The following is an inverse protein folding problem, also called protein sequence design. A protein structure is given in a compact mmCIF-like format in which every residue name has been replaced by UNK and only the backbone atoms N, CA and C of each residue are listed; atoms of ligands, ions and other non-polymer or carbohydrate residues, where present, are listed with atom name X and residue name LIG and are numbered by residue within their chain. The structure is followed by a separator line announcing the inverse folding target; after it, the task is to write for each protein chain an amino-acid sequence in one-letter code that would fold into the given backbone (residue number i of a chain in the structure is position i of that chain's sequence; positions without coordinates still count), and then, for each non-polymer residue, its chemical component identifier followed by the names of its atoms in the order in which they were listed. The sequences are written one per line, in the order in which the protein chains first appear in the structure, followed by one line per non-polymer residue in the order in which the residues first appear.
data_IF_070491757642
#
_entry.id   IF_070491757642
#
_cell.length_a   1.000
_cell.length_b   1.000
_cell.length_c   1.000
_cell.angle_alpha   90.00
_cell.angle_beta   90.00
_cell.angle_gamma   90.00
#
_symmetry.space_group_name_H-M   'P 1'
#
loop_
_entity.id
_entity.type
_entity.pdbx_description
1 polymer ?
#
# COMPACT_ATOMS: atom_id res chain seq x y z
N UNK A 1 -27.65 -1.35 -1.66
CA UNK A 1 -26.53 -2.10 -0.55
C UNK A 1 -26.32 -1.54 0.53
N UNK A 2 -27.22 -2.19 1.56
CA UNK A 2 -27.25 -1.97 2.91
C UNK A 2 -25.69 -2.06 3.41
N UNK A 3 -25.26 -0.63 3.78
CA UNK A 3 -23.76 -0.35 4.02
C UNK A 3 -23.61 -0.69 5.35
N UNK A 4 -22.75 -1.76 5.58
CA UNK A 4 -22.26 -2.55 6.85
C UNK A 4 -21.34 -1.25 7.16
N UNK A 5 -21.18 -0.11 7.91
CA UNK A 5 -20.48 0.71 7.92
C UNK A 5 -19.83 -0.05 9.61
N UNK A 6 -18.43 -0.28 9.71
CA UNK A 6 -18.28 -1.00 10.62
C UNK A 6 -18.09 0.28 11.50
N UNK A 7 -18.47 0.47 12.66
CA UNK A 7 -17.87 1.70 13.89
C UNK A 7 -16.59 0.95 14.66
N UNK A 8 -15.95 1.80 14.69
CA UNK A 8 -14.81 1.20 15.38
C UNK A 8 -14.52 1.46 16.76
N UNK A 9 -15.81 2.20 17.25
CA UNK A 9 -16.35 2.60 18.72
C UNK A 9 -17.06 1.56 19.67
N UNK A 10 -17.65 0.46 18.93
CA UNK A 10 -18.85 -0.25 19.59
C UNK A 10 -18.65 -1.96 19.82
N UNK A 11 -17.75 -2.37 18.65
CA UNK A 11 -17.70 -3.32 18.58
C UNK A 11 -16.40 -4.25 19.37
N UNK A 12 -16.46 -5.59 19.76
CA UNK A 12 -15.44 -6.05 20.46
C UNK A 12 -14.26 -6.21 19.85
N UNK A 13 -13.24 -5.98 20.07
CA UNK A 13 -12.13 -6.19 19.15
C UNK A 13 -11.75 -7.29 18.62
N UNK A 14 -11.80 -8.59 18.92
CA UNK A 14 -11.84 -9.88 18.17
C UNK A 14 -12.69 -9.70 16.69
N UNK A 15 -13.42 -9.59 17.33
CA UNK A 15 -15.05 -9.15 16.17
C UNK A 15 -14.44 -8.42 15.10
N UNK A 16 -14.12 -7.01 15.38
CA UNK A 16 -13.81 -6.49 14.77
C UNK A 16 -12.54 -6.19 13.99
N UNK A 17 -11.47 -7.35 14.25
CA UNK A 17 -10.84 -7.32 13.46
C UNK A 17 -10.40 -8.45 12.64
N UNK A 18 -11.78 -9.78 13.06
CA UNK A 18 -12.38 -10.60 12.04
C UNK A 18 -12.76 -9.40 10.60
N UNK A 19 -13.40 -8.50 11.07
CA UNK A 19 -14.32 -8.18 10.19
C UNK A 19 -13.33 -7.26 8.89
N UNK A 20 -12.21 -6.81 9.54
CA UNK A 20 -11.19 -6.06 8.79
C UNK A 20 -10.10 -7.04 7.92
N UNK A 21 -9.77 -8.16 8.26
CA UNK A 21 -8.43 -9.62 8.27
C UNK A 21 -8.97 -9.78 7.15
N UNK A 22 -10.27 -10.84 7.46
CA UNK A 22 -10.89 -11.79 6.14
C UNK A 22 -10.49 -10.95 4.96
N UNK A 23 -11.33 -9.68 4.41
CA UNK A 23 -11.47 -9.13 2.98
C UNK A 23 -9.91 -8.55 3.26
N UNK A 24 -9.37 -8.07 3.57
CA UNK A 24 -7.99 -7.67 3.78
C UNK A 24 -7.22 -8.95 3.12
N UNK A 25 -7.17 -9.92 3.91
CA UNK A 25 -6.82 -11.29 3.34
C UNK A 25 -7.29 -11.54 1.85
N UNK A 26 -8.05 -11.70 1.91
CA UNK A 26 -8.71 -12.32 0.23
C UNK A 26 -8.20 -11.19 -0.54
N UNK A 27 -8.30 -9.95 -0.48
CA UNK A 27 -7.55 -8.96 -1.17
C UNK A 27 -6.08 -8.95 -1.44
N UNK A 28 -5.49 -9.56 -0.32
CA UNK A 28 -4.17 -9.97 -1.19
C UNK A 28 -3.77 -10.92 -1.66
N UNK A 29 -4.61 -12.15 -1.35
CA UNK A 29 -4.30 -13.24 -1.96
C UNK A 29 -5.02 -13.04 -3.71
N UNK A 30 -6.01 -12.25 -3.42
CA UNK A 30 -5.81 -11.91 -4.91
C UNK A 30 -4.73 -10.96 -5.96
N UNK A 31 -4.48 -10.96 -5.35
CA UNK A 31 -3.07 -9.74 -5.84
C UNK A 31 -2.17 -10.85 -5.97
N UNK A 32 -1.56 -11.43 -4.89
CA UNK A 32 -0.97 -12.43 -4.79
C UNK A 32 -0.66 -13.61 -6.21
N UNK A 33 -2.23 -14.37 -6.20
CA UNK A 33 -2.24 -15.02 -6.84
C UNK A 33 -1.82 -14.37 -8.49
N UNK A 34 -2.80 -13.54 -8.84
CA UNK A 34 -2.54 -12.12 -10.20
C UNK A 34 -1.04 -12.45 -9.93
N UNK A 35 -0.31 -11.98 -9.54
CA UNK A 35 1.48 -12.22 -9.94
C UNK A 35 1.80 -13.46 -10.04
N UNK A 36 1.74 -14.34 -9.67
CA UNK A 36 1.73 -15.65 -10.00
C UNK A 36 1.20 -16.16 -11.39
N UNK A 37 0.09 -15.74 -11.78
CA UNK A 37 -0.35 -16.34 -12.91
C UNK A 37 0.30 -15.30 -14.05
N UNK A 38 0.08 -14.21 -13.93
CA UNK A 38 0.89 -13.26 -15.08
C UNK A 38 2.29 -13.55 -15.34
N UNK A 39 2.72 -14.19 -14.28
CA UNK A 39 4.66 -14.82 -14.38
C UNK A 39 4.24 -15.89 -14.97
N UNK A 40 3.18 -17.01 -14.82
CA UNK A 40 2.88 -17.97 -15.93
C UNK A 40 2.72 -17.50 -17.05
N UNK A 41 1.67 -16.82 -17.62
CA UNK A 41 1.34 -16.30 -18.80
C UNK A 41 2.20 -15.80 -20.12
N UNK A 42 3.40 -14.62 -19.34
CA UNK A 42 4.46 -14.38 -19.93
C UNK A 42 5.02 -15.64 -20.20
N UNK A 43 5.07 -16.68 -19.13
CA UNK A 43 6.72 -17.52 -19.29
C UNK A 43 5.94 -18.45 -20.70
N UNK A 44 4.64 -18.82 -20.91
CA UNK A 44 4.15 -19.74 -21.75
C UNK A 44 3.80 -18.92 -23.40
N UNK A 45 3.78 -17.56 -22.91
CA UNK A 45 3.65 -16.63 -24.35
C UNK A 45 4.84 -15.93 -25.08
N UNK A 46 6.06 -15.84 -23.80
CA UNK A 46 7.01 -15.07 -24.09
C UNK A 46 7.95 -16.11 -23.73
N UNK A 47 8.37 -16.74 -22.72
CA UNK A 47 10.06 -17.58 -22.67
C UNK A 47 10.13 -16.76 -21.42
N UNK A 48 11.26 -17.52 -21.31
CA UNK A 48 12.01 -17.35 -20.08
C UNK A 48 12.86 -15.75 -20.00
N UNK A 49 12.93 -15.34 -21.68
CA UNK A 49 13.28 -13.40 -21.97
C UNK A 49 12.14 -12.59 -21.17
N UNK A 50 11.10 -13.03 -21.39
CA UNK A 50 9.79 -12.01 -21.06
C UNK A 50 10.02 -12.26 -19.12
N UNK A 51 10.43 -13.36 -18.76
CA UNK A 51 10.44 -13.24 -17.31
C UNK A 51 11.37 -12.38 -16.86
N UNK A 52 12.37 -12.36 -17.37
CA UNK A 52 13.95 -11.81 -17.07
C UNK A 52 13.42 -10.42 -17.59
N UNK A 53 12.78 -10.32 -18.31
CA UNK A 53 12.40 -8.28 -18.87
C UNK A 53 11.13 -7.67 -17.77
N UNK A 54 10.33 -8.54 -17.27
CA UNK A 54 9.59 -8.29 -16.34
C UNK A 54 10.19 -7.54 -14.65
N UNK A 55 10.73 -9.25 -14.42
CA UNK A 55 11.88 -9.11 -13.26
C UNK A 55 12.91 -8.12 -12.58
N UNK A 56 13.34 -7.79 -13.85
CA UNK A 56 13.98 -6.04 -14.40
C UNK A 56 13.87 -5.06 -13.14
N UNK A 57 12.68 -5.12 -14.32
CA UNK A 57 11.48 -3.74 -13.54
C UNK A 57 10.95 -3.85 -12.41
N UNK A 58 10.91 -4.92 -11.48
CA UNK A 58 10.06 -5.18 -10.52
C UNK A 58 10.86 -4.33 -9.05
N UNK A 59 11.64 -4.35 -9.00
CA UNK A 59 12.68 -3.64 -7.99
C UNK A 59 12.36 -1.54 -8.23
N UNK A 60 11.84 -1.23 -9.08
CA UNK A 60 11.52 0.47 -9.16
C UNK A 60 9.91 0.15 -8.79
N UNK A 61 9.30 -0.94 -9.49
CA UNK A 61 7.90 -0.95 -9.00
C UNK A 61 7.70 -1.34 -6.95
N UNK A 62 8.06 -1.85 -7.15
CA UNK A 62 8.68 -2.09 -5.85
C UNK A 62 8.72 -0.81 -4.81
N UNK A 63 9.64 0.03 -5.07
CA UNK A 63 9.78 1.15 -4.66
C UNK A 63 8.82 1.74 -5.10
N UNK A 64 8.12 2.72 -5.75
CA UNK A 64 7.10 3.14 -5.85
C UNK A 64 5.87 2.63 -5.26
N UNK A 65 5.77 1.53 -4.94
CA UNK A 65 4.61 0.90 -3.73
C UNK A 65 4.95 1.16 -2.53
N UNK A 66 6.20 0.96 -2.05
CA UNK A 66 6.36 1.08 -1.14
C UNK A 66 6.63 2.53 -0.21
N UNK A 67 6.70 3.86 -1.46
CA UNK A 67 6.52 5.34 -1.03
C UNK A 67 4.76 5.21 -0.80
N UNK A 68 4.18 4.83 -1.55
CA UNK A 68 3.05 4.40 -1.59
C UNK A 68 2.37 3.94 -0.45
N UNK A 69 2.54 2.78 0.50
CA UNK A 69 2.08 2.17 1.50
C UNK A 69 2.99 2.60 2.28
N UNK A 70 4.09 3.88 2.70
CA UNK A 70 4.65 4.38 4.11
C UNK A 70 3.76 5.55 3.92
N UNK A 71 3.23 6.40 2.99
CA UNK A 71 2.29 7.47 2.96
C UNK A 71 0.80 6.95 3.48
N UNK A 72 0.28 5.91 2.82
CA UNK A 72 -0.73 5.31 3.26
C UNK A 72 -1.16 5.03 4.51
N UNK A 73 0.01 4.36 5.02
CA UNK A 73 0.02 4.00 6.37
C UNK A 73 -0.37 4.78 7.50
N UNK A 74 0.91 5.93 7.15
CA UNK A 74 1.03 7.16 8.19
C UNK A 74 -0.22 7.77 7.47
N UNK A 75 -0.59 8.39 6.56
CA UNK A 75 -1.87 9.03 6.69
C UNK A 75 -3.45 8.43 7.68
N UNK A 76 -3.30 7.34 7.29
CA UNK A 76 -4.39 6.17 8.36
C UNK A 76 -4.62 6.72 9.23
N UNK A 77 -3.00 6.36 10.25
CA UNK A 77 -3.01 6.32 11.60
C UNK A 77 -3.26 7.90 11.72
N UNK A 78 -2.99 9.11 11.21
CA UNK A 78 -2.90 10.10 11.07
C UNK A 78 -4.28 10.97 11.19
N UNK A 79 -5.01 9.94 10.69
CA UNK A 79 -6.37 10.40 9.53
C UNK A 79 -7.66 9.86 10.97
N UNK A 80 -7.00 8.36 11.66
CA UNK A 80 -7.39 7.58 12.32
C UNK A 80 -7.42 8.40 13.93
N UNK A 81 -6.40 8.98 14.40
CA UNK A 81 -6.70 9.49 15.62
C UNK A 81 -7.29 11.27 15.58
N UNK A 82 -7.29 11.63 14.75
CA UNK A 82 -8.19 12.65 14.23
C UNK A 82 -9.56 12.45 14.10
N UNK A 83 -9.77 11.74 13.56
CA UNK A 83 -11.42 11.37 13.55
C UNK A 83 -11.87 10.31 15.34
N UNK A 84 -11.00 10.20 15.72
CA UNK A 84 -11.19 9.79 17.09
C UNK A 84 -11.75 10.77 18.38
N UNK A 85 -10.36 11.68 18.03
CA UNK A 85 -10.63 13.33 18.52
C UNK A 85 -12.43 14.32 17.82
N UNK A 86 -13.19 14.04 17.07
CA UNK A 86 -13.76 14.54 16.31
C UNK A 86 -13.64 15.39 15.16
N UNK A 87 -12.55 15.34 14.81
CA UNK A 87 -11.46 16.56 13.99
C UNK A 87 -11.53 15.94 12.84
N UNK A 88 -12.94 15.76 11.81
CA UNK A 88 -13.20 15.32 10.78
C UNK A 88 -12.65 15.92 9.39
N UNK A 89 -12.90 17.48 9.69
CA UNK A 89 -12.29 17.78 9.02
C UNK A 89 -10.66 17.76 8.33
N UNK A 90 -9.77 17.39 9.98
CA UNK A 90 -8.24 17.48 9.48
C UNK A 90 -8.31 16.24 9.04
N UNK A 91 -9.32 15.49 9.46
CA UNK A 91 -8.93 13.77 8.81
C UNK A 91 -8.78 13.75 7.53
N UNK A 92 -10.25 14.62 6.69
CA UNK A 92 -10.54 14.77 5.25
C UNK A 92 -9.55 15.70 4.31
N UNK A 93 -8.74 16.58 5.04
CA UNK A 93 -7.76 17.21 4.59
C UNK A 93 -6.50 16.43 4.43
N UNK A 94 -5.88 15.45 5.66
CA UNK A 94 -5.02 15.10 5.41
C UNK A 94 -4.60 13.85 4.37
N UNK A 95 -5.82 13.27 3.97
CA UNK A 95 -6.04 12.14 2.80
C UNK A 95 -5.76 12.69 1.85
N UNK A 96 -6.57 14.65 1.45
CA UNK A 96 -6.54 14.84 0.19
C UNK A 96 -4.89 15.55 0.13
N UNK A 97 -3.95 16.08 1.41
CA UNK A 97 -2.91 16.57 1.25
C UNK A 97 -1.73 15.21 0.70
N UNK A 98 -1.91 14.22 1.83
CA UNK A 98 -1.22 12.47 1.39
C UNK A 98 -1.45 12.66 -0.15
N UNK A 99 -3.10 12.13 -0.80
CA UNK A 99 -3.00 11.90 -2.24
C UNK A 99 -2.23 13.01 -3.19
N UNK A 100 -2.56 14.14 -2.85
CA UNK A 100 -1.97 15.40 -3.55
C UNK A 100 -0.09 14.75 -3.65
N UNK A 101 0.51 14.75 -2.71
CA UNK A 101 1.63 14.41 -2.70
C UNK A 101 2.31 13.51 -2.90
N UNK A 102 1.46 12.20 -2.81
CA UNK A 102 1.72 10.88 -3.69
C UNK A 102 2.30 10.74 -4.89
N UNK A 103 0.98 11.76 -5.41
CA UNK A 103 0.97 11.89 -7.04
C UNK A 103 1.98 12.76 -7.50
N UNK A 104 1.83 13.82 -7.14
CA UNK A 104 3.70 14.82 -7.49
C UNK A 104 4.51 13.87 -7.71
N UNK A 105 4.94 12.99 -6.63
CA UNK A 105 6.29 12.08 -6.18
C UNK A 105 6.37 11.19 -7.16
N UNK A 106 4.98 10.79 -7.76
CA UNK A 106 5.12 9.48 -8.96
C UNK A 106 5.06 9.99 -9.96
N UNK A 107 3.92 11.15 -10.16
CA UNK A 107 4.72 12.13 -11.73
C UNK A 107 6.40 12.70 -12.19
N UNK A 108 6.57 12.94 -11.11
CA UNK A 108 8.00 13.22 -11.55
C UNK A 108 9.04 12.39 -11.98
N UNK A 109 9.38 11.42 -11.26
CA UNK A 109 10.00 10.64 -11.64
C UNK A 109 9.50 9.21 -12.95
N UNK A 110 8.03 9.47 -13.01
CA UNK A 110 7.40 8.64 -14.34
C UNK A 110 7.79 8.93 -15.34
N UNK A 111 7.53 10.65 -15.43
CA UNK A 111 7.84 11.82 -16.91
C UNK A 111 9.22 11.18 -16.86
N UNK A 112 10.35 11.49 -15.92
CA UNK A 112 11.70 11.16 -16.46
C UNK A 112 12.15 9.86 -17.03
N UNK A 113 11.46 9.05 -16.54
CA UNK A 113 11.42 7.52 -16.78
C UNK A 113 11.06 7.04 -18.42
N UNK A 114 9.94 8.00 -18.25
CA UNK A 114 9.76 7.65 -19.79
C UNK A 114 10.11 8.74 -21.18
N UNK A 115 10.84 9.53 -20.16
CA UNK A 115 11.66 10.45 -21.13
C UNK A 115 13.08 9.97 -22.00
N UNK A 116 13.39 8.99 -20.53
CA UNK A 116 14.97 7.78 -21.03
C UNK A 116 14.66 6.56 -20.44
N UNK A 117 13.99 5.94 -21.65
CA UNK A 117 13.22 4.20 -21.06
C UNK A 117 14.49 3.58 -21.68
N UNK A 118 15.10 3.57 -22.09
CA UNK A 118 16.79 3.04 -22.37
C UNK A 118 17.96 3.39 -21.32
N UNK A 119 17.94 4.10 -21.14
CA UNK A 119 18.78 4.39 -20.08
C UNK A 119 18.23 4.07 -18.35
N UNK A 120 17.21 3.95 -17.98
CA UNK A 120 16.38 3.23 -17.40
C UNK A 120 16.46 1.70 -16.95
N UNK A 121 16.11 0.81 -18.10
CA UNK A 121 16.61 -0.01 -18.70
C UNK A 121 18.13 -0.95 -18.23
N UNK A 122 18.57 -0.24 -18.81
CA UNK A 122 20.23 -0.20 -18.59
C UNK A 122 20.66 0.06 -17.15
N UNK A 123 20.19 1.08 -16.22
CA UNK A 123 20.32 1.17 -15.16
C UNK A 123 19.93 0.57 -14.29
N UNK A 124 19.09 -0.62 -14.74
CA UNK A 124 18.42 -1.49 -13.95
C UNK A 124 19.29 -3.25 -14.15
N UNK A 125 20.18 -2.79 -14.58
CA UNK A 125 20.54 -3.79 -15.22
C UNK A 125 20.63 -4.83 -16.64
N UNK A 126 19.31 -4.61 -17.30
CA UNK A 126 19.15 -5.23 -18.33
C UNK A 126 20.51 -5.15 -19.76
N UNK A 127 20.73 -6.61 -20.07
CA UNK A 127 21.73 -6.79 -21.13
C UNK A 127 21.10 -6.00 -22.55
N UNK A 128 21.62 -5.99 -23.52
CA UNK A 128 21.36 -5.59 -24.79
C UNK A 128 20.56 -6.22 -25.48
N UNK A 129 20.22 -7.47 -25.23
CA UNK A 129 19.80 -8.50 -26.04
C UNK A 129 18.32 -8.28 -25.39
N UNK A 130 17.90 -8.47 -23.69
CA UNK A 130 16.60 -7.51 -23.43
C UNK A 130 16.49 -6.41 -23.14
N UNK A 131 17.11 -5.32 -24.27
CA UNK A 131 16.89 -3.98 -23.81
C UNK A 131 15.75 -3.65 -24.73
N UNK A 132 14.98 -3.83 -25.65
CA UNK A 132 14.16 -3.70 -26.37
C UNK A 132 13.17 -4.09 -25.44
N UNK A 133 12.43 -5.21 -24.99
CA UNK A 133 11.93 -5.91 -24.12
C UNK A 133 11.59 -5.35 -22.97
N UNK A 134 12.49 -4.60 -22.48
CA UNK A 134 12.21 -4.17 -20.79
C UNK A 134 11.93 -2.51 -21.25
N UNK A 135 12.54 -2.03 -22.37
CA UNK A 135 11.92 -0.71 -23.03
C UNK A 135 10.46 -0.25 -23.79
N UNK A 136 10.16 -1.37 -24.31
CA UNK A 136 8.75 -1.53 -24.16
C UNK A 136 7.83 -1.76 -23.09
N UNK A 137 8.33 -2.74 -22.27
CA UNK A 137 7.19 -3.17 -20.82
C UNK A 137 7.35 -1.45 -20.00
N UNK A 138 8.64 -1.20 -19.71
CA UNK A 138 8.82 0.23 -19.07
C UNK A 138 7.63 1.24 -19.86
N UNK A 139 7.87 1.86 -21.16
CA UNK A 139 6.67 2.50 -22.00
C UNK A 139 5.59 2.16 -21.59
N UNK A 140 5.01 1.18 -21.47
CA UNK A 140 4.05 0.46 -21.17
C UNK A 140 3.07 0.70 -19.70
N UNK A 141 4.08 0.51 -18.82
CA UNK A 141 3.82 0.26 -17.43
C UNK A 141 3.67 1.30 -16.59
N UNK A 142 4.79 2.14 -17.06
CA UNK A 142 5.42 3.21 -15.59
C UNK A 142 4.21 4.41 -16.07
N UNK A 143 3.48 4.23 -17.30
CA UNK A 143 2.07 5.91 -16.88
C UNK A 143 0.87 5.03 -15.91
N UNK A 144 0.75 3.37 -15.27
CA UNK A 144 0.04 3.28 -14.37
C UNK A 144 0.53 3.61 -12.65
N UNK A 145 1.89 3.49 -12.97
CA UNK A 145 2.51 3.46 -11.44
C UNK A 145 1.67 5.18 -10.74
N UNK A 146 1.10 6.22 -11.40
CA UNK A 146 0.31 7.37 -10.56
C UNK A 146 -1.01 6.46 -10.52
N UNK A 147 -1.78 5.63 -10.84
CA UNK A 147 -2.32 4.84 -10.38
C UNK A 147 -2.46 3.53 -9.42
N UNK A 148 -1.79 3.38 -9.38
CA UNK A 148 -0.88 2.37 -8.24
C UNK A 148 -0.36 2.90 -7.11
N UNK A 149 -0.29 3.96 -7.24
CA UNK A 149 -0.46 4.84 -5.52
C UNK A 149 -1.99 5.27 -5.67
N UNK A 150 -2.61 5.75 -6.33
CA UNK A 150 -4.31 5.65 -6.38
C UNK A 150 -5.40 4.42 -5.83
N UNK A 151 -4.66 3.58 -5.92
CA UNK A 151 -5.15 2.38 -5.44
C UNK A 151 -4.54 2.28 -4.14
N UNK A 152 -3.11 1.90 -3.80
CA UNK A 152 -2.11 1.45 -2.30
C UNK A 152 -3.09 2.39 -1.60
N UNK A 153 -2.76 4.11 -1.77
CA UNK A 153 -3.27 4.86 -0.58
C UNK A 153 -4.64 5.04 0.14
N UNK A 154 -5.38 4.82 -1.43
CA UNK A 154 -6.93 4.93 -0.82
C UNK A 154 -7.13 3.48 0.05
N UNK A 155 -6.88 2.48 0.01
CA UNK A 155 -7.27 0.85 0.13
C UNK A 155 -7.55 1.15 1.74
N UNK A 156 -5.91 2.20 2.05
CA UNK A 156 -5.77 2.20 4.00
C UNK A 156 -6.97 3.10 4.14
N UNK A 157 -7.40 4.08 3.35
CA UNK A 157 -8.40 4.90 3.99
C UNK A 157 -9.34 4.67 3.69
N UNK A 158 -9.82 3.58 2.81
CA UNK A 158 -10.84 2.92 2.31
C UNK A 158 -11.25 1.93 4.14
N UNK A 159 -10.40 1.24 4.12
CA UNK A 159 -10.52 0.32 5.17
C UNK A 159 -10.81 1.61 6.56
N UNK A 160 -10.23 2.57 6.77
CA UNK A 160 -10.10 3.96 7.88
C UNK A 160 -11.76 3.87 7.74
N UNK A 161 -12.67 4.24 6.65
CA UNK A 161 -13.70 4.34 6.25
C UNK A 161 -14.75 3.97 6.91
N UNK A 162 -14.30 2.93 7.44
CA UNK A 162 -15.08 1.36 7.93
C UNK A 162 -15.63 0.48 6.72
N UNK A 163 -15.17 0.24 5.73
CA UNK A 163 -15.51 -0.11 4.34
C UNK A 163 -14.26 -1.03 3.98
N UNK A 164 -13.97 -2.63 4.46
CA UNK A 164 -12.94 -3.40 3.91
C UNK A 164 -13.14 -3.97 3.49
N UNK A 165 -14.76 -4.39 3.10
CA UNK A 165 -15.17 -5.16 1.88
C UNK A 165 -15.24 -4.70 0.87
N UNK A 166 -15.27 -3.01 0.48
CA UNK A 166 -14.63 -2.40 -0.80
C UNK A 166 -13.26 -2.52 -0.84
N UNK A 167 -12.73 -2.21 0.08
CA UNK A 167 -11.32 -2.27 -0.43
C UNK A 167 -10.48 -3.57 -0.92
N UNK A 168 -11.62 -5.04 -0.45
CA UNK A 168 -11.17 -6.24 -0.91
C UNK A 168 -11.71 -6.32 -2.38
N UNK A 169 -12.90 -6.03 -2.71
CA UNK A 169 -13.44 -5.19 -3.93
C UNK A 169 -12.45 -5.09 -5.14
N UNK A 170 -12.02 -3.31 -4.70
CA UNK A 170 -11.08 -3.42 -5.43
C UNK A 170 -9.50 -4.09 -5.94
N UNK A 171 -9.35 -4.22 -5.15
CA UNK A 171 -8.59 -5.52 -5.12
C UNK A 171 -9.01 -6.58 -6.11
N UNK A 172 -9.76 -7.57 -6.29
CA UNK A 172 -10.35 -8.28 -6.75
C UNK A 172 -10.79 -7.89 -8.15
N UNK A 173 -11.58 -6.93 -8.37
CA UNK A 173 -11.68 -6.07 -9.91
C UNK A 173 -10.10 -5.74 -10.64
N UNK A 174 -9.05 -5.28 -9.37
CA UNK A 174 -7.73 -5.02 -10.25
C UNK A 174 -7.08 -6.92 -10.66
N UNK A 175 -7.49 -7.35 -9.79
CA UNK A 175 -7.51 -9.26 -10.14
C UNK A 175 -7.63 -9.41 -11.36
N UNK A 176 -9.24 -9.55 -11.68
CA UNK A 176 -10.45 -10.24 -12.60
C UNK A 176 -9.48 -9.83 -14.17
N UNK A 177 -9.39 -8.22 -13.94
CA UNK A 177 -9.60 -7.46 -15.16
C UNK A 177 -7.94 -7.32 -15.75
N UNK A 178 -6.45 -7.93 -14.81
CA UNK A 178 -5.64 -8.37 -15.24
C UNK A 178 -5.67 -9.96 -15.78
N UNK A 179 -6.14 -10.70 -15.33
CA UNK A 179 -5.63 -12.21 -15.82
C UNK A 179 -6.77 -11.86 -16.94
N UNK A 180 -7.73 -11.77 -17.00
CA UNK A 180 -8.50 -11.47 -18.03
C UNK A 180 -7.41 -10.80 -19.63
N UNK A 181 -6.70 -9.63 -19.35
CA UNK A 181 -6.44 -8.49 -20.31
C UNK A 181 -4.56 -9.59 -20.69
N UNK A 182 -4.22 -10.20 -19.66
CA UNK A 182 -3.39 -10.86 -19.41
C UNK A 182 -3.01 -11.83 -20.81
N UNK A 183 -4.66 -13.07 -20.64
CA UNK A 183 -4.46 -13.78 -21.48
C UNK A 183 -4.91 -13.22 -22.60
N UNK A 184 -5.50 -12.12 -23.44
CA UNK A 184 -6.03 -11.61 -24.63
C UNK A 184 -5.20 -11.17 -25.11
N UNK A 185 -4.38 -10.20 -24.45
CA UNK A 185 -2.75 -9.32 -25.25
C UNK A 185 -1.63 -10.44 -24.98
N UNK A 186 -2.00 -11.47 -24.49
CA UNK A 186 -0.37 -12.59 -24.61
C UNK A 186 -0.36 -13.50 -25.73
N UNK A 187 -1.80 -13.72 -25.42
CA UNK A 187 -1.89 -15.09 -26.59
C UNK A 187 -2.60 -15.24 -28.00
N UNK A 188 -4.15 -14.60 -28.06
CA UNK A 188 -4.80 -14.23 -29.27
C UNK A 188 -4.06 -13.21 -29.69
N UNK A 189 -3.64 -11.62 -28.96
CA UNK A 189 -3.05 -10.82 -30.16
C UNK A 189 -1.36 -10.77 -30.05
N UNK A 190 -0.81 -11.63 -29.49
CA UNK A 190 0.73 -11.82 -29.52
C UNK A 190 1.71 -10.28 -29.16
N UNK A 191 0.91 -9.73 -27.87
CA UNK A 191 1.64 -8.55 -28.03
C UNK A 191 2.97 -8.83 -27.17
N UNK A 192 3.32 -10.31 -26.63
CA UNK A 192 4.10 -10.22 -25.68
C UNK A 192 4.42 -9.64 -24.52
N UNK A 193 5.56 -9.69 -24.23
CA UNK A 193 5.67 -8.38 -23.30
C UNK A 193 5.28 -7.29 -22.87
N UNK A 194 5.19 -6.58 -24.23
CA UNK A 194 4.11 -5.43 -24.15
C UNK A 194 2.58 -5.65 -23.71
N UNK A 195 2.02 -6.94 -23.94
CA UNK A 195 0.81 -7.12 -23.72
C UNK A 195 0.46 -7.58 -22.09
N UNK A 196 1.39 -7.44 -21.41
CA UNK A 196 1.37 -7.63 -20.04
C UNK A 196 1.28 -6.39 -19.53
N UNK A 197 2.06 -5.98 -19.96
CA UNK A 197 2.54 -4.61 -19.31
C UNK A 197 1.35 -3.41 -19.43
N UNK A 198 0.89 -3.78 -20.43
CA UNK A 198 -0.56 -2.96 -21.15
C UNK A 198 -1.87 -3.27 -20.17
N UNK A 199 -1.95 -4.91 -19.70
CA UNK A 199 -3.34 -5.47 -19.35
C UNK A 199 -2.98 -4.89 -17.47
N UNK A 200 -1.69 -5.26 -16.95
CA UNK A 200 -1.22 -4.93 -16.01
C UNK A 200 -1.41 -3.39 -15.32
N UNK A 201 -1.41 -2.56 -16.79
CA UNK A 201 -1.51 -0.59 -16.47
C UNK A 201 -2.99 -0.60 -16.73
N UNK A 202 -4.38 -1.07 -17.20
CA UNK A 202 -5.02 -1.17 -17.46
C UNK A 202 -5.43 -1.70 -16.14
N UNK A 203 -5.16 -2.21 -15.80
CA UNK A 203 -5.91 -3.31 -14.68
C UNK A 203 -5.91 -1.98 -13.24
N UNK A 204 -4.40 -2.31 -12.85
CA UNK A 204 -4.59 -0.56 -12.15
C UNK A 204 -5.16 0.48 -12.31
N UNK A 205 -5.28 0.72 -13.63
CA UNK A 205 -6.02 2.21 -13.39
C UNK A 205 -7.43 2.19 -13.53
N UNK A 206 -8.14 1.12 -13.72
CA UNK A 206 -9.35 0.84 -13.26
C UNK A 206 -9.52 0.42 -11.71
N UNK A 207 -8.75 -0.29 -10.62
CA UNK A 207 -8.74 -0.26 -9.55
C UNK A 207 -9.07 0.77 -8.62
N UNK A 208 -7.51 1.66 -9.10
CA UNK A 208 -7.57 3.31 -8.68
C UNK A 208 -8.24 3.88 -9.11
N UNK A 209 -9.30 4.01 -10.34
CA UNK A 209 -10.53 5.13 -10.42
C UNK A 209 -11.11 4.47 -9.53
N UNK A 210 -11.66 3.22 -9.48
CA UNK A 210 -12.94 2.79 -8.72
C UNK A 210 -12.83 3.10 -6.86
N UNK A 211 -11.21 3.24 -6.44
CA UNK A 211 -11.06 3.73 -5.29
C UNK A 211 -11.01 4.99 -4.99
N UNK A 212 -10.51 6.16 -6.27
CA UNK A 212 -10.77 7.40 -6.21
C UNK A 212 -12.65 7.70 -6.07
N UNK A 213 -12.73 7.77 -6.99
CA UNK A 213 -14.68 7.25 -7.16
C UNK A 213 -15.07 7.24 -5.76
N UNK A 214 -14.79 6.55 -5.12
CA UNK A 214 -15.53 5.92 -3.78
C UNK A 214 -14.69 7.07 -2.90
N UNK A 215 -13.74 7.74 -2.40
CA UNK A 215 -13.58 8.52 -2.17
C UNK A 215 -13.90 10.12 -2.29
N UNK A 216 -14.36 10.18 -3.81
CA UNK A 216 -14.75 11.11 -3.90
C UNK A 216 -16.14 11.68 -3.76
N UNK A 217 -16.76 10.75 -3.92
CA UNK A 217 -18.25 10.59 -4.29
C UNK A 217 -19.07 9.65 -2.55
N UNK A 218 -18.70 8.48 -2.52
CA UNK A 218 -18.70 7.57 -1.30
C UNK A 218 -18.18 7.44 0.17
N UNK A 219 -17.84 8.07 0.03
CA UNK A 219 -17.15 7.90 1.53
C UNK A 219 -17.86 9.15 2.42
N UNK A 220 -17.57 8.54 4.20
CA UNK A 220 -18.35 8.68 4.82
C UNK A 220 -18.20 9.62 5.74
N UNK A 221 -16.60 9.40 6.21
CA UNK A 221 -15.93 10.09 6.84
C UNK A 221 -14.51 11.22 6.50
N UNK A 222 -14.05 10.17 5.69
CA UNK A 222 -13.08 10.50 4.62
C UNK A 222 -12.92 10.78 3.37
N UNK A 223 -14.19 11.50 2.80
CA UNK A 223 -14.46 12.05 1.76
C UNK A 223 -13.62 13.03 1.30
N UNK A 224 -12.51 13.36 0.33
CA UNK A 224 -12.09 14.39 -0.40
C UNK A 224 -12.26 15.72 -0.22
N UNK A 225 -11.47 16.86 0.01
CA UNK A 225 -11.99 18.08 0.13
C UNK A 225 -10.98 18.65 -0.59
N UNK A 226 -11.66 19.74 -1.41
CA UNK A 226 -10.72 21.19 -2.35
C UNK A 226 -9.69 21.44 -1.11
N UNK A 227 -8.41 21.21 -1.62
CA UNK A 227 -7.27 22.72 -1.04
C UNK A 227 -7.63 24.22 -1.26
N UNK A 228 -7.09 24.55 0.00
CA UNK A 228 -7.37 26.43 -0.34
C UNK A 228 -5.71 26.69 -0.18
N UNK A 229 -5.89 27.02 -2.10
CA UNK A 229 -3.98 27.50 -2.07
C UNK A 229 -3.91 28.62 -1.26
N UNK A 230 -3.09 28.45 -0.53
CA UNK A 230 -2.22 29.98 0.52
C UNK A 230 -1.28 29.18 0.38
N UNK A 231 -0.26 30.03 1.29
CA UNK A 231 0.99 30.23 2.05
C UNK A 231 0.72 28.50 3.13
N UNK A 232 -0.20 29.84 4.46
CA UNK A 232 -0.62 28.56 5.04
C UNK A 232 -1.28 27.54 4.87
N UNK A 233 -1.53 27.05 4.19
CA UNK A 233 -2.50 25.86 3.57
C UNK A 233 -0.85 24.64 3.35
N UNK A 234 -0.15 25.28 2.09
CA UNK A 234 0.83 24.83 1.72
C UNK A 234 2.22 24.24 3.39
N UNK A 235 2.30 25.09 3.79
CA UNK A 235 3.01 25.02 5.02
C UNK A 235 2.42 24.12 6.16
N UNK A 236 1.11 24.17 6.70
CA UNK A 236 0.36 22.71 6.93
C UNK A 236 0.42 21.70 6.38
N UNK A 237 0.09 21.84 5.04
CA UNK A 237 0.45 20.36 3.90
C UNK A 237 1.94 19.97 4.46
N UNK A 238 2.99 20.53 4.15
CA UNK A 238 4.24 20.00 4.63
C UNK A 238 4.58 19.63 5.58
N UNK A 239 3.64 19.92 6.58
CA UNK A 239 4.11 19.47 8.22
C UNK A 239 3.05 18.32 8.40
N UNK A 240 2.26 17.86 7.95
CA UNK A 240 1.26 17.04 7.79
C UNK A 240 1.68 15.59 7.25
N UNK A 241 2.06 16.05 5.85
CA UNK A 241 2.61 14.82 5.09
C UNK A 241 4.15 14.48 6.33
N UNK A 242 5.13 15.44 6.63
CA UNK A 242 6.06 15.36 7.32
C UNK A 242 5.76 14.07 8.30
N UNK A 243 4.68 14.90 9.12
CA UNK A 243 4.10 13.67 9.82
C UNK A 243 3.55 12.25 9.79
N UNK A 244 3.08 12.13 8.41
CA UNK A 244 2.92 10.72 7.90
C UNK A 244 4.38 10.08 7.32
N UNK A 245 4.98 10.31 7.06
CA UNK A 245 6.36 9.88 6.26
C UNK A 245 7.04 9.59 7.72
N UNK A 246 6.96 9.96 8.71
CA UNK A 246 7.35 9.61 9.98
C UNK A 246 7.07 8.53 10.55
N UNK A 247 5.68 8.31 10.47
CA UNK A 247 4.96 6.94 10.64
C UNK A 247 5.12 5.55 10.54
N UNK A 248 5.13 6.04 8.81
CA UNK A 248 5.03 4.83 7.63
C UNK A 248 6.51 4.27 7.35
N UNK A 249 7.69 4.73 7.78
CA UNK A 249 8.83 4.10 7.36
C UNK A 249 9.15 2.50 6.98
N UNK A 250 8.03 2.23 8.10
CA UNK A 250 8.76 0.50 8.55
C UNK A 250 8.26 -0.27 7.11
N UNK A 251 6.72 0.36 6.88
CA UNK A 251 6.17 -0.27 5.05
C UNK A 251 7.38 0.14 4.07
N UNK A 252 7.65 1.08 3.96
CA UNK A 252 8.69 1.21 2.88
C UNK A 252 9.86 0.81 3.10
N UNK A 253 10.69 0.73 4.17
CA UNK A 253 12.48 -0.38 4.48
C UNK A 253 11.46 -1.77 3.88
N UNK A 254 10.38 -2.50 4.12
CA UNK A 254 10.31 -3.68 3.52
C UNK A 254 9.81 -3.94 2.44
N UNK A 255 9.27 -2.80 1.89
CA UNK A 255 9.33 -2.93 0.38
C UNK A 255 10.74 -2.91 -0.56
N UNK A 256 11.22 -1.67 0.28
CA UNK A 256 12.67 -1.14 -0.29
C UNK A 256 13.94 -2.40 0.38
N UNK A 257 13.56 -2.84 1.05
CA UNK A 257 14.43 -4.20 1.27
C UNK A 257 14.56 -5.35 0.30
N UNK A 258 12.98 -5.60 0.08
CA UNK A 258 12.76 -6.62 -1.21
C UNK A 258 13.18 -6.24 -2.52
N UNK A 259 13.21 -4.87 -3.25
CA UNK A 259 13.76 -3.81 -4.21
C UNK A 259 15.06 -4.60 -3.86
N UNK A 260 16.12 -4.00 -3.06
CA UNK A 260 17.43 -4.26 -3.26
C UNK A 260 17.94 -5.71 -2.98
N UNK A 261 17.06 -6.60 -2.82
CA UNK A 261 17.13 -8.11 -3.03
C UNK A 261 17.22 -8.61 -4.28
N UNK A 262 15.79 -7.92 -4.73
CA UNK A 262 15.54 -8.42 -6.16
C UNK A 262 16.70 -7.84 -7.28
N UNK A 263 16.96 -6.41 -6.87
CA UNK A 263 17.92 -5.36 -7.78
C UNK A 263 19.24 -6.53 -8.26
N UNK A 264 19.93 -6.75 -6.42
CA UNK A 264 21.17 -7.32 -6.36
C UNK A 264 21.32 -8.96 -6.99
N UNK A 265 19.79 -9.34 -7.10
CA UNK A 265 19.41 -11.14 -7.14
C UNK A 265 19.95 -10.87 -8.76
N UNK A 266 18.99 -9.85 -9.77
CA UNK A 266 19.28 -9.72 -11.24
C UNK A 266 20.29 -9.55 -11.53
N UNK A 267 21.29 -8.79 -11.29
CA UNK A 267 22.46 -8.49 -11.52
C UNK A 267 23.89 -9.52 -10.73
N UNK A 268 23.37 -10.42 -9.93
CA UNK A 268 24.14 -11.77 -9.67
C UNK A 268 24.19 -12.56 -10.43
N UNK A 269 22.63 -13.00 -10.96
CA UNK A 269 22.00 -14.31 -11.51
C UNK A 269 22.43 -13.71 -13.02
N UNK A 270 22.61 -12.25 -13.53
CA UNK A 270 22.89 -11.69 -14.98
C UNK A 270 24.48 -12.15 -15.01
N UNK A 271 25.29 -11.84 -14.19
CA UNK A 271 26.68 -11.86 -13.95
C UNK A 271 27.00 -13.76 -14.26
N UNK A 272 26.12 -14.39 -13.42
CA UNK A 272 27.17 -15.77 -13.81
C UNK A 272 26.10 -16.49 -14.66
N UNK A 273 24.86 -16.64 -15.14
CA UNK A 273 24.26 -17.30 -15.76
C UNK A 273 23.14 -16.26 -16.41
N UNK A 274 23.76 -15.20 -16.96
CA UNK A 274 23.38 -14.56 -17.87
C UNK A 274 21.52 -14.20 -17.87
N UNK A 275 20.74 -14.11 -19.33
CA UNK A 275 19.37 -13.51 -19.23
C UNK A 275 18.57 -15.09 -18.43
N UNK A 276 18.71 -16.16 -19.19
CA UNK A 276 18.17 -17.58 -18.44
C UNK A 276 18.37 -17.52 -17.00
N UNK A 277 19.57 -16.97 -16.55
CA UNK A 277 19.65 -16.81 -14.72
C UNK A 277 18.45 -15.86 -14.60
N UNK A 278 18.50 -14.62 -14.55
CA UNK A 278 17.25 -13.97 -14.14
C UNK A 278 16.22 -13.99 -14.27
N UNK A 279 15.74 -14.80 -15.61
CA UNK A 279 14.52 -15.40 -15.56
C UNK A 279 14.06 -16.39 -14.78
N UNK A 280 15.12 -17.55 -14.62
CA UNK A 280 14.82 -18.57 -13.54
C UNK A 280 14.86 -18.25 -12.11
N UNK A 281 15.87 -16.74 -11.76
CA UNK A 281 15.43 -16.41 -10.17
C UNK A 281 13.88 -15.54 -10.03
N UNK A 282 13.80 -14.78 -11.44
CA UNK A 282 11.89 -14.26 -11.48
C UNK A 282 11.25 -15.35 -11.31
N UNK A 283 10.96 -16.36 -11.86
CA UNK A 283 10.13 -17.87 -11.24
C UNK A 283 10.20 -18.21 -9.89
N UNK A 284 11.34 -17.71 -8.94
CA UNK A 284 11.44 -17.92 -7.95
C UNK A 284 10.69 -16.62 -6.37
N UNK A 285 11.17 -15.26 -7.44
CA UNK A 285 10.03 -14.46 -7.21
C UNK A 285 9.03 -14.18 -6.87
N UNK A 286 7.90 -14.97 -7.57
CA UNK A 286 6.48 -14.74 -7.85
C UNK A 286 6.12 -15.62 -6.63
N UNK A 287 6.95 -16.42 -5.99
CA UNK A 287 6.17 -16.80 -4.52
C UNK A 287 6.28 -16.11 -3.36
N UNK A 288 7.62 -14.92 -3.29
CA UNK A 288 7.42 -14.01 -2.51
C UNK A 288 6.16 -13.31 -1.79
N UNK A 289 5.74 -12.52 -2.55
CA UNK A 289 4.26 -12.06 -2.44
C UNK A 289 3.29 -13.29 -0.83
N UNK A 290 3.09 -14.37 -1.48
CA UNK A 290 2.36 -15.25 -1.18
C UNK A 290 3.12 -15.40 0.67
N UNK A 291 4.43 -15.24 0.52
CA UNK A 291 4.93 -15.67 2.01
C UNK A 291 4.82 -14.46 3.09
N UNK A 292 4.70 -13.17 2.50
CA UNK A 292 4.23 -11.92 3.22
C UNK A 292 3.07 -11.51 3.09
N UNK A 293 2.00 -12.35 2.68
CA UNK A 293 0.71 -11.48 2.58
C UNK A 293 0.00 -11.72 4.20
N UNK A 294 -0.21 -13.04 4.39
CA UNK A 294 -0.66 -13.10 5.68
C UNK A 294 0.11 -12.33 6.71
N UNK A 295 1.45 -11.42 6.87
CA UNK A 295 1.51 -10.69 7.76
C UNK A 295 1.61 -9.20 7.44
N UNK A 296 1.00 -9.22 6.24
CA UNK A 296 0.77 -7.97 5.81
C UNK A 296 -0.85 -7.59 6.42
N UNK A 297 -1.53 -8.45 5.66
CA UNK A 297 -2.88 -8.60 5.94
C UNK A 297 -3.29 -8.47 7.69
N UNK A 298 -2.28 -9.03 8.29
CA UNK A 298 -2.77 -8.68 9.88
C UNK A 298 -2.02 -7.30 10.11
N UNK A 299 -1.10 -7.03 10.06
CA UNK A 299 -0.45 -5.33 10.18
C UNK A 299 -1.82 -4.80 9.69
N UNK A 300 -2.41 -5.02 8.44
CA UNK A 300 -2.97 -3.49 7.60
C UNK A 300 -4.52 -3.77 8.47
N UNK A 301 -5.06 -4.51 8.79
CA UNK A 301 -6.16 -5.10 9.51
C UNK A 301 -6.24 -4.53 11.30
N UNK A 302 -5.09 -4.67 11.52
CA UNK A 302 -4.89 -4.30 13.31
C UNK A 302 -5.03 -2.89 12.95
N UNK A 303 -4.13 -2.02 12.35
CA UNK A 303 -3.61 -0.53 11.88
C UNK A 303 -4.81 0.15 12.27
N UNK A 304 -5.59 0.08 11.42
CA UNK A 304 -7.18 1.27 11.88
C UNK A 304 -7.55 0.97 13.39
N UNK A 305 -7.42 -0.20 13.98
CA UNK A 305 -8.24 -0.25 14.80
C UNK A 305 -7.29 0.22 16.06
N UNK A 306 -5.92 -0.15 16.19
CA UNK A 306 -5.32 0.12 17.08
C UNK A 306 -5.49 1.82 17.35
N UNK A 307 -4.81 2.59 16.06
CA UNK A 307 -4.60 3.65 15.56
C UNK A 307 -5.70 4.75 16.52
N UNK A 308 -7.43 4.15 16.05
CA UNK A 308 -8.53 4.75 16.37
C UNK A 308 -8.88 4.15 17.98
N UNK A 309 -8.53 3.64 18.65
CA UNK A 309 -8.51 3.09 19.88
C UNK A 309 -7.22 4.29 21.04
N UNK A 310 -6.06 3.87 20.30
CA UNK A 310 -4.84 5.58 20.67
C UNK A 310 -5.40 6.57 21.36
N UNK A 311 -6.02 7.06 19.69
CA UNK A 311 -6.71 8.03 19.57
C UNK A 311 -7.72 8.73 21.10
N UNK A 312 -8.57 7.72 20.96
CA UNK A 312 -9.19 7.52 22.17
C UNK A 312 -8.62 7.76 23.76
N UNK A 313 -7.50 6.46 23.75
CA UNK A 313 -6.91 7.03 24.58
C UNK A 313 -6.31 8.72 25.23
N UNK A 314 -5.35 8.65 24.55
CA UNK A 314 -4.99 10.18 24.39
C UNK A 314 -5.84 11.47 25.01
N UNK A 315 -7.49 10.83 24.51
CA UNK A 315 -8.48 12.51 24.27
C UNK A 315 -8.63 11.86 26.43
N UNK A 316 -8.68 10.60 26.77
CA UNK A 316 -9.13 10.41 28.17
C UNK A 316 -7.85 10.50 29.31
N UNK A 317 -6.74 10.17 28.62
CA UNK A 317 -5.81 11.23 29.35
C UNK A 317 -5.25 12.44 29.59
N UNK A 318 -5.64 13.53 28.19
CA UNK A 318 -5.84 14.67 28.51
C UNK A 318 -6.96 15.60 29.23
N UNK A 319 -7.93 14.54 29.77
CA UNK A 319 -8.99 14.66 30.45
C UNK A 319 -8.43 14.15 31.87
N UNK A 320 -7.79 13.81 32.28
CA UNK A 320 -7.38 13.54 33.53
C UNK A 320 -7.94 12.29 33.91
N UNK A 321 -8.64 11.76 33.08
CA UNK A 321 -8.96 10.25 33.01
C UNK A 321 -8.05 8.83 32.90
N UNK A 322 -8.19 7.57 33.18
CA UNK A 322 -7.55 6.30 33.32
C UNK A 322 -8.29 5.80 31.54
N UNK A 323 -8.11 5.55 30.56
CA UNK A 323 -9.07 4.75 30.16
C UNK A 323 -8.58 3.27 29.95
N UNK A 324 -9.54 2.71 30.47
CA UNK A 324 -9.22 1.27 30.79
C UNK A 324 -10.44 0.82 29.62
N UNK A 325 -9.15 0.01 28.63
CA UNK A 325 -10.33 -0.74 27.39
C UNK A 325 -10.69 -1.75 28.35
N UNK A 326 -12.57 -2.16 27.76
CA UNK A 326 -13.01 -3.00 27.84
C UNK A 326 -12.19 -4.59 27.24
N UNK A 327 -11.59 -5.31 28.87
CA UNK A 327 -11.22 -6.87 28.28
C UNK A 327 -12.78 -7.93 28.37
N UNK A 328 -12.87 -7.80 27.38
CA UNK A 328 -13.78 -9.40 26.95
C UNK A 328 -13.56 -10.87 27.26
N UNK A 329 -13.66 -11.44 27.94
CA UNK A 329 -12.89 -12.68 28.58
C UNK A 329 -11.70 -13.14 27.74
N UNK A 330 -10.37 -12.62 27.67
CA UNK A 330 -9.64 -12.89 26.96
C UNK A 330 -8.39 -11.98 26.87
N UNK A 331 -8.09 -11.48 28.21
CA UNK A 331 -6.97 -11.50 28.70
C UNK A 331 -5.84 -10.34 28.29
N UNK A 332 -5.96 -9.35 27.08
CA UNK A 332 -5.72 -7.99 26.72
C UNK A 332 -6.26 -6.85 27.22
N UNK A 333 -4.98 -5.92 27.93
CA UNK A 333 -5.81 -4.53 28.10
C UNK A 333 -4.72 -4.17 27.87
N UNK A 334 -5.02 -2.68 27.49
CA UNK A 334 -3.97 -1.26 27.24
C UNK A 334 -5.29 -0.12 28.21
N UNK A 335 -3.68 0.06 29.15
CA UNK A 335 -4.25 1.27 29.88
C UNK A 335 -3.23 2.68 28.87
N UNK A 336 -3.97 3.71 29.12
CA UNK A 336 -3.73 4.91 28.66
C UNK A 336 -3.38 5.58 30.06
N UNK A 337 -2.50 5.90 30.73
CA UNK A 337 -2.09 6.74 31.60
C UNK A 337 -1.51 8.26 31.20
N UNK A 338 -1.34 9.09 32.13
CA UNK A 338 -0.62 10.34 31.31
C UNK A 338 0.94 10.36 30.77
N UNK A 339 1.63 9.16 31.21
CA UNK A 339 2.91 8.64 30.87
C UNK A 339 3.08 7.78 30.04
N UNK A 340 1.59 7.08 29.29
CA UNK A 340 2.02 6.15 28.31
C UNK A 340 1.00 5.34 28.11
N UNK A 341 1.45 4.09 26.85
CA UNK A 341 0.33 3.62 26.75
C UNK A 341 0.95 2.08 27.26
N UNK A 342 0.24 1.44 28.29
CA UNK A 342 0.57 0.05 28.95
C UNK A 342 -0.83 -1.08 28.45
N UNK A 343 0.00 -1.81 27.79
CA UNK A 343 -0.43 -2.98 27.45
C UNK A 343 -0.30 -4.65 28.46
N UNK A 344 -1.26 -5.21 28.61
CA UNK A 344 -0.90 -6.10 29.33
C UNK A 344 -1.72 -7.42 29.21
N UNK A 345 -1.03 -8.56 29.60
CA UNK A 345 -2.12 -9.85 29.39
C UNK A 345 -1.73 -10.62 30.51
N UNK A 346 -2.93 -10.86 30.98
CA UNK A 346 -3.12 -12.12 32.11
C UNK A 346 -2.28 -13.06 31.96
N UNK A 347 -1.51 -13.15 32.59
CA UNK A 347 -0.25 -13.64 32.66
C UNK A 347 1.42 -13.50 32.50
N UNK A 348 1.20 -12.39 32.39
CA UNK A 348 2.76 -11.44 32.48
C UNK A 348 2.61 -10.24 32.13
N UNK A 349 3.56 -9.11 33.01
CA UNK A 349 3.70 -7.64 32.74
C UNK A 349 4.69 -7.12 31.82
N UNK A 350 4.28 -7.18 30.34
CA UNK A 350 4.99 -6.95 29.35
C UNK A 350 4.96 -5.66 29.11
N UNK A 351 5.73 -4.47 30.18
CA UNK A 351 5.72 -3.28 29.97
C UNK A 351 6.40 -2.88 28.65
N UNK A 352 5.88 -2.65 27.20
CA UNK A 352 6.50 -1.29 26.03
C UNK A 352 6.23 0.12 26.74
N UNK A 353 7.46 0.31 27.37
CA UNK A 353 7.03 1.87 27.51
C UNK A 353 7.76 2.24 26.37
N UNK A 354 6.37 2.51 25.47
CA UNK A 354 6.80 3.16 24.40
C UNK A 354 7.60 4.70 24.59
N UNK A 355 7.96 5.25 25.18
CA UNK A 355 8.72 6.61 25.37
C UNK A 355 9.21 7.28 24.20
N UNK A 356 8.26 7.61 23.51
CA UNK A 356 8.22 8.74 22.16
C UNK A 356 7.96 9.50 23.13
N UNK A 357 8.75 10.67 23.01
CA UNK A 357 8.67 12.37 22.85
C UNK A 357 8.24 12.37 21.62
N UNK A 358 6.90 12.75 21.92
CA UNK A 358 5.97 13.33 20.54
C UNK A 358 5.72 14.80 21.01
N UNK A 359 6.12 15.85 20.46
CA UNK A 359 5.88 17.46 20.51
C UNK A 359 4.65 17.52 20.16
N UNK A 360 3.59 17.09 20.45
CA UNK A 360 2.28 17.80 20.54
C UNK A 360 2.19 18.82 21.63
N UNK A 361 2.82 19.64 21.81
CA UNK A 361 2.70 21.26 22.34
C UNK A 361 1.46 21.80 20.89
N UNK A 362 0.32 22.68 21.90
CA UNK A 362 -0.62 23.10 21.35
C UNK A 362 -0.28 24.24 20.58
N UNK A 363 -1.20 24.36 19.59
CA UNK A 363 -2.28 25.47 19.46
C UNK A 363 -2.73 25.58 18.18
#
# INVERSE_FOLDING_TARGET
MKRDAIDLSTLNVFTLFRKYFVPTLLGMLSMSAVTAIDGIFVGHGVGSDGIAAVNICVPLLMLFTGIGLMVGAGCSVVASIQLSRGKSKSARLNVTQALLFVTIVALIPSALMMAFPAETARMLGSSEHLLPMVTDYLLWFVPSWVFQIWITVPLFVIRLDGAPKLAMLCSLITAVINVVLDWLFIFPFGWGVMGAAFATSISIMAGGLVAMVYLLFYARHLRLQPLKWSVKSLRLSVRNIGYQCRIGPSALLGEATLAVLMFVGNQVFMSYLGDDGVGAFGIACYYIPFVFMVGNAIAQSAQPIISYNFGLGYLYAAAGGSFQGKSDGGGTYCVADGCGLRCGCNGGIHCLSLSAGWPFHQS
#
